data_IF_324273932825
#
_entry.id   IF_324273932825
#
_cell.length_a   1.000
_cell.length_b   1.000
_cell.length_c   1.000
_cell.angle_alpha   90.00
_cell.angle_beta   90.00
_cell.angle_gamma   90.00
#
_symmetry.space_group_name_H-M   'P 1'
#
loop_
_entity.id
_entity.type
_entity.pdbx_description
1 polymer ?
#
# COMPACT_ATOMS: atom_id res chain seq x y z
N UNK A 1 12.16 17.23 6.17
CA UNK A 1 10.38 16.64 6.72
C UNK A 1 9.56 17.53 7.27
N UNK A 2 8.77 17.91 7.23
CA UNK A 2 7.22 18.22 8.13
C UNK A 2 6.36 17.62 8.91
N UNK A 3 6.04 17.87 9.76
CA UNK A 3 4.96 16.50 10.49
C UNK A 3 3.77 16.47 10.25
N UNK A 4 3.17 17.32 8.55
CA UNK A 4 2.38 16.64 8.16
C UNK A 4 3.26 15.81 6.92
N UNK A 5 4.40 15.70 6.80
CA UNK A 5 5.18 14.85 5.72
C UNK A 5 4.77 13.09 7.14
N UNK A 6 5.69 13.27 7.98
CA UNK A 6 5.24 12.03 9.17
C UNK A 6 3.75 11.49 8.94
N UNK A 7 3.12 12.33 9.77
CA UNK A 7 1.47 12.00 9.46
C UNK A 7 0.96 11.58 7.82
N UNK A 8 0.84 11.99 6.95
CA UNK A 8 0.81 11.21 5.27
C UNK A 8 1.49 9.88 5.71
N UNK A 9 2.99 10.30 5.73
CA UNK A 9 3.37 8.76 5.96
C UNK A 9 2.79 7.39 6.82
N UNK A 10 2.76 7.88 8.17
CA UNK A 10 2.20 7.30 8.85
C UNK A 10 0.71 6.62 8.04
N UNK A 11 -0.50 7.30 7.43
CA UNK A 11 -1.32 6.99 6.87
C UNK A 11 -1.27 5.86 5.83
N UNK A 12 0.05 6.03 5.07
CA UNK A 12 0.16 5.48 3.86
C UNK A 12 0.90 3.92 4.26
N UNK A 13 1.17 3.84 5.49
CA UNK A 13 2.08 2.84 6.40
C UNK A 13 0.85 1.48 6.54
N UNK A 14 -0.02 2.28 7.43
CA UNK A 14 -1.45 1.79 7.50
C UNK A 14 -2.59 1.26 6.61
N UNK A 15 -2.28 2.22 5.81
CA UNK A 15 -2.68 1.69 4.20
C UNK A 15 -2.14 0.68 3.24
N UNK A 16 -1.03 -0.02 3.74
CA UNK A 16 -0.06 -1.10 2.94
C UNK A 16 -0.24 -1.89 3.89
N UNK A 17 -0.49 -2.09 5.06
CA UNK A 17 -0.47 -3.29 6.32
C UNK A 17 -1.96 -3.97 5.95
N UNK A 18 -2.97 -3.06 5.25
CA UNK A 18 -4.09 -3.45 5.40
C UNK A 18 -4.58 -4.01 3.82
N UNK A 19 -3.43 -3.18 2.77
CA UNK A 19 -3.17 -4.04 1.63
C UNK A 19 -2.46 -5.77 1.55
N UNK A 20 -1.90 -5.43 2.31
CA UNK A 20 -1.25 -6.86 2.73
C UNK A 20 -1.82 -7.77 3.09
N UNK A 21 -2.81 -8.11 3.81
CA UNK A 21 -3.97 -8.73 4.68
C UNK A 21 -4.83 -9.26 3.35
N UNK A 22 -5.21 -7.99 2.58
CA UNK A 22 -6.40 -8.40 1.42
C UNK A 22 -5.31 -9.09 0.22
N UNK A 23 -4.60 -8.98 0.15
CA UNK A 23 -3.30 -9.62 -0.90
C UNK A 23 -3.30 -10.75 -0.39
N UNK A 24 -2.73 -10.95 0.78
CA UNK A 24 -2.99 -12.71 1.65
C UNK A 24 -4.53 -13.24 0.96
N UNK A 25 -5.77 -12.90 1.25
CA UNK A 25 -6.54 -13.41 1.48
C UNK A 25 -6.84 -13.47 -0.45
N UNK A 26 -6.40 -12.61 -1.08
CA UNK A 26 -6.65 -13.00 -2.61
C UNK A 26 -5.78 -13.98 -3.07
N UNK A 27 -4.59 -14.28 -2.73
CA UNK A 27 -3.77 -15.59 -2.91
C UNK A 27 -4.10 -16.37 -2.27
N UNK A 28 -4.53 -16.70 -1.59
CA UNK A 28 -5.31 -18.11 -0.88
C UNK A 28 -6.55 -18.63 -1.18
N UNK A 29 -7.45 -17.96 -1.98
CA UNK A 29 -8.58 -18.19 -2.90
C UNK A 29 -8.27 -18.36 -4.30
N UNK A 30 -7.46 -17.82 -4.52
CA UNK A 30 -6.56 -18.02 -6.00
C UNK A 30 -7.20 -16.91 -7.05
N UNK A 31 -7.46 -15.91 -6.15
CA UNK A 31 -8.26 -15.00 -7.08
C UNK A 31 -6.93 -13.73 -7.69
N UNK A 32 -6.74 -14.07 -8.69
CA UNK A 32 -5.77 -13.75 -9.65
C UNK A 32 -6.60 -11.92 -10.13
N UNK A 33 -7.52 -11.81 -10.00
CA UNK A 33 -7.74 -10.50 -10.92
C UNK A 33 -7.51 -9.88 -9.38
N UNK A 34 -8.03 -9.84 -8.41
CA UNK A 34 -8.58 -9.10 -6.85
C UNK A 34 -6.80 -9.10 -6.60
N UNK A 35 -5.96 -10.05 -6.71
CA UNK A 35 -4.49 -9.97 -6.14
C UNK A 35 -3.54 -8.82 -6.78
N UNK A 36 -4.19 -9.13 -8.36
CA UNK A 36 -3.23 -8.17 -9.35
C UNK A 36 -3.41 -7.00 -8.80
N UNK A 37 -5.03 -6.52 -8.69
CA UNK A 37 -5.63 -5.26 -8.30
C UNK A 37 -4.69 -4.75 -7.11
N UNK A 38 -5.10 -5.52 -6.11
CA UNK A 38 -3.95 -4.74 -4.60
C UNK A 38 -2.83 -4.87 -4.78
N UNK A 39 -2.08 -6.04 -5.45
CA UNK A 39 -0.79 -5.78 -5.87
C UNK A 39 -0.26 -3.94 -6.74
N UNK A 40 -1.07 -3.63 -7.52
CA UNK A 40 -0.95 -2.51 -8.18
C UNK A 40 -1.19 -1.27 -7.42
N UNK A 41 -1.87 -1.56 -6.36
CA UNK A 41 -2.66 -0.29 -5.45
C UNK A 41 -0.79 -0.39 -4.49
N UNK A 42 -0.80 -0.94 -3.89
CA UNK A 42 0.46 -1.27 -3.49
C UNK A 42 1.54 -0.84 -3.62
N UNK A 43 1.78 -0.74 -5.07
CA UNK A 43 2.70 0.21 -5.71
C UNK A 43 2.69 1.34 -6.01
N UNK A 44 1.38 1.72 -5.94
CA UNK A 44 1.02 3.28 -5.99
C UNK A 44 1.50 3.65 -4.72
N UNK A 45 1.18 3.16 -3.72
CA UNK A 45 1.64 3.73 -2.60
C UNK A 45 2.96 3.60 -2.27
N UNK A 46 3.86 2.98 -2.57
CA UNK A 46 5.06 3.01 -2.81
C UNK A 46 5.83 4.10 -3.36
N UNK A 47 5.77 4.40 -4.46
CA UNK A 47 5.75 5.55 -5.43
C UNK A 47 5.30 6.79 -4.54
N UNK A 48 3.78 6.75 -4.19
CA UNK A 48 3.76 8.38 -2.84
C UNK A 48 4.70 8.68 -1.47
N UNK A 49 4.93 7.01 -1.19
CA UNK A 49 6.20 7.41 -0.04
C UNK A 49 7.43 7.81 -0.63
N UNK A 50 8.08 7.31 -1.55
CA UNK A 50 9.00 7.73 -2.58
C UNK A 50 9.31 8.91 -2.92
N UNK A 51 8.07 9.61 -3.11
CA UNK A 51 7.65 11.06 -3.44
C UNK A 51 7.89 11.52 -2.58
N UNK A 52 7.37 11.48 -1.25
CA UNK A 52 7.18 12.33 0.15
C UNK A 52 8.54 11.95 0.69
N UNK A 53 9.39 11.02 0.44
CA UNK A 53 10.58 11.01 0.87
C UNK A 53 12.16 12.03 0.37
N UNK A 54 11.94 12.07 -0.69
CA UNK A 54 12.52 13.03 -1.78
C UNK A 54 12.47 14.74 -1.58
#
# INVERSE_FOLDING_TARGET
MKEDDIVFLKQLVESLNEAESKLREAYYKKDSEEFNKIKKFMLQINRRMSDAIK
#
